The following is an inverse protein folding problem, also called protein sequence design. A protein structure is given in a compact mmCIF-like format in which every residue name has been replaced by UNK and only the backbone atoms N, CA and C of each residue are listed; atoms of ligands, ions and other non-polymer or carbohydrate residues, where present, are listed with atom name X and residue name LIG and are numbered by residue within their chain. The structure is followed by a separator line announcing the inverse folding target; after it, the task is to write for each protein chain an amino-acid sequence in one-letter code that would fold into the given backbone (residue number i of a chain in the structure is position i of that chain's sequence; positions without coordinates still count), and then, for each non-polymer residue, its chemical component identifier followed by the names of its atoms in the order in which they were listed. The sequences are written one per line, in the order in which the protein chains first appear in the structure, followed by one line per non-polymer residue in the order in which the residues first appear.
data_IF_456667627157
#
_entry.id   IF_456667627157
#
_cell.length_a   1.000
_cell.length_b   1.000
_cell.length_c   1.000
_cell.angle_alpha   90.00
_cell.angle_beta   90.00
_cell.angle_gamma   90.00
#
_symmetry.space_group_name_H-M   'P 1'
#
loop_
_entity.id
_entity.type
_entity.pdbx_description
1 polymer ?
#
# COMPACT_ATOMS: atom_id res chain seq x y z
N UNK A 1 14.64 -0.63 24.93
CA UNK A 1 14.58 -1.42 23.63
C UNK A 1 13.50 -2.31 23.67
N UNK A 2 12.36 -2.71 24.37
CA UNK A 2 11.38 -3.48 24.42
C UNK A 2 10.41 -2.58 23.51
N UNK A 3 10.39 -1.14 23.66
CA UNK A 3 9.39 0.16 22.91
C UNK A 3 9.87 -0.03 21.63
N UNK A 4 11.10 0.00 21.27
CA UNK A 4 11.36 0.16 19.65
C UNK A 4 11.09 -0.78 19.25
N UNK A 5 11.57 -2.30 20.10
CA UNK A 5 10.94 -3.08 18.98
C UNK A 5 9.52 -3.34 19.00
N UNK A 6 8.33 -2.96 19.91
CA UNK A 6 7.38 -3.14 20.12
C UNK A 6 6.66 -1.80 18.59
N UNK A 7 7.26 -0.48 18.49
CA UNK A 7 7.11 0.27 17.68
C UNK A 7 7.75 -0.63 15.67
N UNK A 8 8.68 -1.53 16.03
CA UNK A 8 9.36 -1.59 14.56
C UNK A 8 8.21 -2.77 14.09
N UNK A 9 7.78 -4.11 15.37
CA UNK A 9 6.78 -4.69 14.60
C UNK A 9 5.66 -4.18 14.35
N UNK A 10 5.06 -2.75 15.05
CA UNK A 10 3.90 -2.28 14.35
C UNK A 10 3.85 -1.68 12.77
N UNK A 11 5.14 -0.66 12.53
CA UNK A 11 5.26 -0.24 11.55
C UNK A 11 5.60 -1.50 10.19
N UNK A 12 6.47 -2.74 10.46
CA UNK A 12 6.13 -3.86 9.85
C UNK A 12 4.57 -4.36 9.93
N UNK A 13 3.76 -4.81 10.63
CA UNK A 13 2.22 -4.81 10.72
C UNK A 13 1.43 -4.06 9.83
N UNK A 14 1.71 -2.72 9.87
CA UNK A 14 0.89 -1.36 8.90
C UNK A 14 1.43 -1.66 7.42
N UNK A 15 3.12 -1.95 6.90
CA UNK A 15 3.36 -1.87 5.90
C UNK A 15 2.94 -3.22 5.60
N UNK A 16 2.50 -4.54 5.90
CA UNK A 16 2.04 -5.34 5.68
C UNK A 16 0.69 -4.80 5.42
N UNK A 17 -0.15 -4.93 5.80
CA UNK A 17 -1.46 -4.37 6.01
C UNK A 17 -1.84 -3.18 4.66
N UNK A 18 -1.10 -2.59 4.46
CA UNK A 18 -1.00 -1.56 3.42
C UNK A 18 -0.94 -2.51 2.25
N UNK A 19 -0.15 -3.23 2.58
CA UNK A 19 0.72 -3.96 0.60
C UNK A 19 -0.61 -4.97 0.19
N UNK A 20 -1.04 -5.81 1.81
CA UNK A 20 -2.18 -6.51 1.04
C UNK A 20 -3.41 -5.42 0.57
N UNK A 21 -3.57 -4.43 1.12
CA UNK A 21 -5.43 -3.85 0.71
C UNK A 21 -5.12 -3.68 -0.74
N UNK A 22 -3.42 -2.97 -1.46
CA UNK A 22 -3.12 -2.77 -2.58
C UNK A 22 -3.22 -3.36 -3.69
N UNK A 23 -3.09 -5.05 -3.25
CA UNK A 23 -3.09 -6.17 -3.96
C UNK A 23 -4.51 -6.49 -3.98
N UNK A 24 -5.09 -6.34 -2.89
CA UNK A 24 -6.75 -7.03 -3.01
C UNK A 24 -7.62 -6.01 -4.25
N UNK A 25 -7.21 -4.38 -3.93
CA UNK A 25 -7.77 -3.64 -4.99
C UNK A 25 -7.77 -3.76 -6.19
N UNK A 26 -6.37 -4.16 -6.54
CA UNK A 26 -5.87 -4.46 -7.62
C UNK A 26 -6.40 -5.64 -8.32
N UNK A 27 -6.49 -7.04 -7.83
CA UNK A 27 -7.18 -8.15 -7.81
C UNK A 27 -8.65 -8.03 -8.54
N UNK A 28 -9.78 -7.61 -7.45
CA UNK A 28 -10.69 -6.95 -7.70
C UNK A 28 -11.04 -6.54 -8.57
N UNK A 29 -10.02 -5.30 -9.18
CA UNK A 29 -10.51 -4.63 -10.07
C UNK A 29 -9.96 -5.78 -11.75
N UNK A 30 -8.92 -6.92 -11.80
CA UNK A 30 -8.58 -7.54 -12.98
C UNK A 30 -9.52 -8.68 -13.21
N UNK A 31 -10.51 -8.86 -12.17
CA UNK A 31 -11.55 -10.03 -12.43
C UNK A 31 -13.08 -9.34 -12.90
N UNK A 32 -12.89 -8.37 -13.12
CA UNK A 32 -14.49 -7.33 -13.76
C UNK A 32 -14.42 -7.36 -14.98
N UNK A 33 -13.06 -7.69 -15.64
CA UNK A 33 -13.14 -7.77 -17.34
C UNK A 33 -13.69 -8.92 -18.16
N UNK A 34 -15.17 -8.41 -18.04
CA UNK A 34 -15.89 -8.63 -19.51
C UNK A 34 -16.26 -7.42 -19.95
N UNK A 35 -16.29 -7.55 -21.77
CA UNK A 35 -15.84 -6.20 -22.28
C UNK A 35 -16.87 -5.88 -23.18
N UNK A 36 -17.95 -4.64 -22.43
CA UNK A 36 -18.82 -3.69 -23.50
C UNK A 36 -18.16 -2.46 -23.27
N UNK A 37 -18.92 -1.53 -24.16
CA UNK A 37 -18.37 -0.17 -24.80
C UNK A 37 -18.61 1.15 -23.42
N UNK A 38 -19.42 0.74 -22.64
CA UNK A 38 -20.08 1.46 -21.38
C UNK A 38 -19.26 1.19 -20.18
N UNK A 39 -18.70 -0.43 -20.45
CA UNK A 39 -17.51 -0.12 -19.28
C UNK A 39 -16.40 0.02 -19.47
N UNK A 40 -16.01 0.04 -20.52
CA UNK A 40 -14.39 0.96 -21.09
C UNK A 40 -14.48 2.46 -20.29
N UNK A 41 -15.45 3.35 -20.42
CA UNK A 41 -15.47 4.54 -20.03
C UNK A 41 -15.61 4.69 -18.37
N UNK A 42 -16.25 3.62 -17.58
CA UNK A 42 -15.73 3.34 -15.85
C UNK A 42 -14.40 2.58 -16.01
N UNK A 43 -13.84 1.82 -16.73
CA UNK A 43 -12.66 1.31 -16.43
C UNK A 43 -11.86 2.39 -16.37
N UNK A 44 -11.62 3.47 -17.77
CA UNK A 44 -10.66 4.54 -17.59
C UNK A 44 -10.87 5.34 -16.43
N UNK A 45 -12.45 5.66 -15.99
CA UNK A 45 -12.40 6.16 -14.14
C UNK A 45 -11.54 6.06 -13.04
N UNK A 46 -12.06 4.33 -13.52
CA UNK A 46 -11.46 3.37 -11.94
C UNK A 46 -9.93 3.14 -12.38
N UNK A 47 -8.91 3.64 -13.89
CA UNK A 47 -7.60 3.39 -13.89
C UNK A 47 -6.97 4.74 -13.12
N UNK A 48 -7.44 5.90 -13.49
CA UNK A 48 -7.00 7.50 -12.68
C UNK A 48 -7.31 7.39 -11.69
N UNK A 49 -8.27 6.61 -10.86
CA UNK A 49 -8.19 6.57 -9.20
C UNK A 49 -7.73 5.40 -8.65
N UNK A 50 -7.23 4.23 -9.32
CA UNK A 50 -6.64 3.34 -8.56
C UNK A 50 -5.37 3.85 -8.63
N UNK A 51 -4.70 4.79 -10.02
CA UNK A 51 -3.16 5.23 -9.94
C UNK A 51 -2.98 6.34 -8.58
N UNK A 52 -4.04 7.14 -8.40
CA UNK A 52 -4.26 8.01 -7.33
C UNK A 52 -3.70 7.11 -6.38
N UNK A 53 -4.41 6.10 -5.83
CA UNK A 53 -4.38 5.56 -4.93
C UNK A 53 -3.28 4.73 -4.58
N UNK A 54 -2.69 3.96 -5.87
CA UNK A 54 -1.62 3.51 -5.81
C UNK A 54 -0.48 4.99 -5.76
N UNK A 55 -0.58 5.98 -6.17
CA UNK A 55 0.28 7.11 -5.66
C UNK A 55 0.60 7.60 -4.05
N UNK A 56 -0.75 7.36 -3.47
CA UNK A 56 -0.91 7.57 -2.02
C UNK A 56 -0.19 6.85 -1.26
N UNK A 57 -0.66 5.82 -1.33
CA UNK A 57 -0.24 4.29 -0.80
C UNK A 57 1.79 4.05 -0.59
N UNK A 58 1.88 4.46 -1.80
CA UNK A 58 3.27 4.54 -2.61
C UNK A 58 4.25 5.26 -1.59
N UNK A 59 3.57 6.76 -1.89
CA UNK A 59 4.13 7.84 -0.53
C UNK A 59 4.15 7.65 0.87
N UNK A 60 3.26 6.68 1.41
CA UNK A 60 2.97 6.35 2.80
C UNK A 60 3.58 5.05 3.32
N UNK A 61 3.94 3.98 2.40
CA UNK A 61 4.39 3.69 2.09
C UNK A 61 6.24 3.43 2.39
N UNK A 62 6.67 4.91 1.76
CA UNK A 62 8.05 5.60 1.74
C UNK A 62 8.07 6.01 2.99
N UNK A 63 7.43 6.70 4.06
CA UNK A 63 7.04 7.05 5.00
C UNK A 63 7.53 5.78 6.36
N UNK A 64 6.65 5.06 6.16
CA UNK A 64 6.49 3.64 6.88
C UNK A 64 8.03 3.40 7.06
N UNK A 65 8.76 2.92 5.84
CA UNK A 65 9.86 2.63 4.92
C UNK A 65 11.27 3.09 6.18
N UNK A 66 11.14 4.68 5.63
CA UNK A 66 12.19 5.47 6.47
C UNK A 66 11.85 5.49 7.79
N UNK A 67 10.73 5.45 8.49
CA UNK A 67 10.57 5.58 9.82
C UNK A 67 11.10 4.12 10.43
N UNK A 68 10.86 2.95 9.54
CA UNK A 68 11.04 1.55 10.17
C UNK A 68 12.82 1.77 10.39
N UNK A 69 13.47 1.92 9.13
CA UNK A 69 14.80 2.02 9.06
C UNK A 69 15.73 2.94 10.46
N UNK A 70 14.57 3.74 10.00
CA UNK A 70 15.21 4.86 11.72
C UNK A 70 15.30 4.07 12.78
N UNK A 71 14.03 3.29 13.11
CA UNK A 71 13.90 2.40 14.50
C UNK A 71 14.89 1.48 14.18
N UNK A 72 15.46 0.78 12.89
CA UNK A 72 16.86 -0.12 12.82
C UNK A 72 17.61 0.06 13.10
N UNK A 73 18.01 1.44 12.59
CA UNK A 73 19.68 1.96 13.34
C UNK A 73 19.72 2.20 14.82
N UNK A 74 18.84 2.67 15.42
CA UNK A 74 18.21 2.68 17.07
C UNK A 74 18.44 1.73 17.76
N UNK A 75 18.14 0.40 17.25
CA UNK A 75 18.13 -0.50 17.67
C UNK A 75 19.38 -1.31 17.52
N UNK A 76 20.42 -0.76 16.40
CA UNK A 76 21.64 -1.49 16.24
C UNK A 76 22.97 -1.06 17.30
N UNK A 77 22.37 0.18 17.63
CA UNK A 77 23.24 1.35 18.27
C UNK A 77 23.43 1.14 19.96
#
# INVERSE_FOLDING_TARGET
MSDLLAQKDNLEARYAELNQRLQAIHQDYANGLDADSEERAQQLQNEEVLAEIRRVTQEDLAKVAQDLERVKQLLAE
#
